data_IF_257989255124
#
_entry.id   IF_257989255124
#
_cell.length_a   1.000
_cell.length_b   1.000
_cell.length_c   1.000
_cell.angle_alpha   90.00
_cell.angle_beta   90.00
_cell.angle_gamma   90.00
#
_symmetry.space_group_name_H-M   'P 1'
#
loop_
_entity.id
_entity.type
_entity.pdbx_description
1 polymer ?
#
# COMPACT_ATOMS: atom_id res chain seq x y z
N UNK A 1 -13.25 -6.38 -2.61
CA UNK A 1 -14.23 -6.14 -3.71
C UNK A 1 -13.99 -7.06 -4.59
N UNK A 2 -15.34 -7.42 -5.84
CA UNK A 2 -15.91 -7.91 -6.63
C UNK A 2 -16.57 -7.40 -8.48
N UNK A 3 -16.48 -7.75 -9.21
CA UNK A 3 -16.94 -7.31 -10.22
C UNK A 3 -18.46 -7.22 -10.21
N UNK A 4 -19.15 -7.47 -9.31
CA UNK A 4 -20.52 -7.27 -9.12
C UNK A 4 -20.73 -6.60 -8.19
N UNK A 5 -19.73 -6.22 -6.81
CA UNK A 5 -20.38 -5.16 -5.72
C UNK A 5 -20.41 -3.59 -6.51
N UNK A 6 -21.24 -2.98 -5.41
CA UNK A 6 -21.42 -1.49 -6.23
C UNK A 6 -20.24 -0.52 -6.16
N UNK A 7 -19.86 -0.01 -7.34
CA UNK A 7 -18.83 1.03 -7.22
C UNK A 7 -17.61 0.60 -7.50
N UNK A 8 -18.21 -1.11 -7.74
CA UNK A 8 -16.26 -1.62 -8.82
C UNK A 8 -16.30 -1.01 -10.10
N UNK A 9 -15.30 -0.80 -10.34
CA UNK A 9 -14.95 -0.21 -11.40
C UNK A 9 -15.33 -0.83 -12.74
N UNK A 10 -15.19 -2.21 -13.11
CA UNK A 10 -16.39 -2.97 -14.06
C UNK A 10 -17.98 -2.45 -13.63
N UNK A 11 -18.15 -2.00 -12.71
CA UNK A 11 -19.34 -2.03 -12.60
C UNK A 11 -20.17 -0.30 -11.97
N UNK A 12 -20.07 0.63 -12.50
CA UNK A 12 -20.35 1.94 -12.35
C UNK A 12 -21.25 2.31 -13.29
N UNK A 13 -22.58 3.00 -12.42
CA UNK A 13 -23.32 3.81 -12.98
C UNK A 13 -23.55 5.13 -13.59
N UNK A 14 -23.84 5.69 -13.94
CA UNK A 14 -24.02 6.89 -15.02
C UNK A 14 -23.48 8.11 -13.67
N UNK A 15 -24.19 8.04 -12.61
CA UNK A 15 -24.08 8.85 -11.58
C UNK A 15 -22.83 8.66 -11.13
N UNK A 16 -22.46 7.30 -10.63
CA UNK A 16 -20.81 7.05 -10.05
C UNK A 16 -19.91 7.27 -10.83
N UNK A 17 -19.54 7.33 -12.49
CA UNK A 17 -18.81 7.57 -13.68
C UNK A 17 -18.54 9.30 -13.58
N UNK A 18 -20.00 10.30 -12.94
CA UNK A 18 -19.92 11.58 -13.21
C UNK A 18 -19.22 12.08 -11.94
N UNK A 19 -19.50 11.24 -10.35
CA UNK A 19 -18.64 11.49 -9.17
C UNK A 19 -17.42 11.25 -9.33
N UNK A 20 -17.24 10.15 -10.20
CA UNK A 20 -15.78 9.95 -10.07
C UNK A 20 -14.93 10.72 -10.82
N UNK A 21 -15.24 11.44 -11.99
CA UNK A 21 -14.53 12.77 -12.96
C UNK A 21 -14.70 13.77 -11.84
N UNK A 22 -15.35 14.37 -11.43
CA UNK A 22 -15.32 15.44 -10.85
C UNK A 22 -14.59 14.61 -9.70
N UNK A 23 -13.98 13.24 -8.49
CA UNK A 23 -13.46 13.44 -7.45
C UNK A 23 -11.90 13.46 -7.92
N UNK A 24 -11.82 13.20 -9.32
CA UNK A 24 -10.27 13.31 -9.79
C UNK A 24 -10.27 14.57 -9.91
N UNK A 25 -10.90 15.40 -10.62
CA UNK A 25 -10.65 17.02 -11.20
C UNK A 25 -10.51 17.97 -9.80
N UNK A 26 -11.05 17.18 -8.65
CA UNK A 26 -11.13 17.81 -7.24
C UNK A 26 -9.93 17.60 -6.76
N UNK A 27 -9.55 16.34 -6.88
CA UNK A 27 -8.30 16.24 -6.43
C UNK A 27 -6.98 16.72 -7.12
N UNK A 28 -6.80 16.93 -8.19
CA UNK A 28 -5.79 17.50 -9.52
C UNK A 28 -5.84 19.04 -9.07
N UNK A 29 -6.85 19.55 -9.38
CA UNK A 29 -6.42 21.10 -8.39
C UNK A 29 -6.36 21.21 -6.99
N UNK A 30 -7.04 20.09 -5.90
CA UNK A 30 -6.27 20.26 -4.75
C UNK A 30 -5.14 20.65 -4.16
N UNK A 31 -4.40 19.21 -5.58
CA UNK A 31 -2.67 18.81 -5.46
C UNK A 31 -1.81 20.45 -6.23
N UNK A 32 -2.51 20.70 -7.24
CA UNK A 32 -2.02 21.89 -8.17
C UNK A 32 -2.34 23.25 -6.95
N UNK A 33 -2.96 23.13 -6.19
CA UNK A 33 -3.08 24.32 -5.23
C UNK A 33 -1.87 24.15 -3.78
N UNK A 34 -2.06 23.22 -3.56
CA UNK A 34 -1.54 22.89 -2.50
C UNK A 34 0.20 23.22 -2.43
N UNK A 35 0.89 22.37 -4.01
CA UNK A 35 2.41 22.30 -3.95
C UNK A 35 2.38 23.17 -5.13
N UNK A 36 1.37 24.51 -5.65
CA UNK A 36 1.35 25.91 -6.19
C UNK A 36 2.21 25.74 -7.09
N UNK A 37 1.76 24.51 -7.99
CA UNK A 37 2.36 23.98 -9.22
C UNK A 37 0.87 24.19 -10.27
N UNK A 38 0.84 23.97 -12.02
CA UNK A 38 -0.16 23.74 -12.81
C UNK A 38 -0.73 22.22 -12.92
N UNK A 39 -1.33 21.84 -13.49
CA UNK A 39 -1.91 20.43 -13.25
C UNK A 39 -1.41 19.89 -14.27
N UNK A 40 -0.83 20.19 -15.37
CA UNK A 40 0.07 19.55 -16.17
C UNK A 40 1.30 19.15 -15.73
N UNK A 41 2.11 20.04 -14.83
CA UNK A 41 3.06 19.99 -13.90
C UNK A 41 3.18 18.89 -12.84
N UNK A 42 1.85 18.14 -12.86
CA UNK A 42 1.59 17.17 -11.47
C UNK A 42 2.66 16.04 -11.82
N UNK A 43 2.48 15.56 -12.62
CA UNK A 43 2.96 14.26 -13.01
C UNK A 43 4.75 14.87 -13.68
N UNK A 44 5.36 14.06 -12.89
CA UNK A 44 7.03 14.49 -12.52
C UNK A 44 7.06 15.37 -11.62
N UNK A 45 6.15 15.83 -10.75
CA UNK A 45 6.00 16.68 -9.32
C UNK A 45 6.30 15.57 -8.05
N UNK A 46 7.19 15.85 -7.13
CA UNK A 46 7.21 15.35 -5.88
C UNK A 46 5.72 14.25 -5.15
N UNK A 47 4.41 15.45 -5.48
CA UNK A 47 3.51 14.24 -4.90
C UNK A 47 2.74 14.09 -6.36
N UNK A 48 2.86 13.92 -7.14
CA UNK A 48 2.78 13.55 -8.28
C UNK A 48 3.39 11.77 -8.02
N UNK A 49 4.58 12.11 -8.26
CA UNK A 49 5.27 10.77 -7.97
C UNK A 49 4.28 9.71 -6.60
N UNK A 50 4.13 9.95 -5.19
CA UNK A 50 3.58 9.83 -4.61
C UNK A 50 2.37 9.06 -4.60
N UNK A 51 1.52 9.90 -5.42
CA UNK A 51 -0.31 9.64 -6.13
C UNK A 51 0.12 8.31 -7.07
N UNK A 52 0.93 8.62 -8.11
CA UNK A 52 1.22 7.55 -8.77
C UNK A 52 1.84 6.24 -8.22
N UNK A 53 2.90 6.33 -7.52
CA UNK A 53 3.44 5.02 -6.64
C UNK A 53 1.93 4.18 -6.00
N UNK A 54 1.03 5.55 -5.33
CA UNK A 54 -0.04 4.63 -4.44
C UNK A 54 -0.75 3.87 -5.41
N UNK A 55 -1.18 4.18 -6.58
CA UNK A 55 -2.00 3.47 -7.87
C UNK A 55 -0.79 2.35 -8.25
N UNK A 56 -0.01 2.10 -8.22
CA UNK A 56 1.00 1.10 -8.75
C UNK A 56 1.04 1.04 -9.66
N UNK A 57 0.57 -1.21 -9.85
CA UNK A 57 0.17 -0.93 -11.48
C UNK A 57 -1.16 -1.34 -11.67
N UNK A 58 -1.97 -1.02 -10.67
CA UNK A 58 -3.17 -0.92 -11.17
C UNK A 58 -4.06 0.16 -11.73
N UNK A 59 -5.57 -0.26 -11.72
CA UNK A 59 -5.87 0.76 -13.12
C UNK A 59 -5.89 1.94 -11.53
N UNK A 60 -6.21 3.24 -12.34
CA UNK A 60 -5.97 4.03 -11.11
C UNK A 60 -7.22 4.76 -10.94
N UNK A 61 -8.75 4.44 -11.54
CA UNK A 61 -10.02 4.81 -11.02
C UNK A 61 -9.87 4.16 -9.61
N UNK A 62 -9.74 2.83 -9.27
CA UNK A 62 -9.40 1.94 -8.58
C UNK A 62 -9.33 2.75 -7.14
N UNK A 63 -8.68 3.23 -7.14
CA UNK A 63 -7.57 4.35 -5.83
C UNK A 63 -8.88 5.24 -5.45
N UNK A 64 -9.40 6.02 -6.42
CA UNK A 64 -10.67 6.71 -6.54
C UNK A 64 -11.39 6.25 -5.58
N UNK A 65 -11.59 5.07 -6.35
CA UNK A 65 -13.14 4.66 -6.24
C UNK A 65 -13.03 4.08 -4.40
N UNK A 66 -11.86 3.51 -4.17
CA UNK A 66 -11.33 2.91 -2.86
C UNK A 66 -12.41 3.98 -1.86
N UNK A 67 -11.41 5.44 -1.91
CA UNK A 67 -11.67 6.08 -1.20
C UNK A 67 -13.42 7.14 -1.41
N UNK A 68 -13.44 7.06 -2.23
CA UNK A 68 -15.05 7.35 -2.45
C UNK A 68 -15.75 6.41 -1.93
N UNK A 69 -15.91 4.59 -1.56
CA UNK A 69 -16.60 4.02 -1.35
C UNK A 69 -16.69 4.30 0.03
N UNK A 70 -15.35 4.69 0.25
CA UNK A 70 -14.51 4.80 2.55
C UNK A 70 -15.89 5.87 2.89
N UNK A 71 -16.18 6.84 2.16
CA UNK A 71 -16.71 8.03 2.59
C UNK A 71 -18.28 8.38 2.03
N UNK A 72 -19.11 6.95 1.83
CA UNK A 72 -19.88 6.85 0.81
C UNK A 72 -20.19 7.88 -0.27
N UNK A 73 -19.29 7.92 -0.78
CA UNK A 73 -19.62 8.97 -2.35
C UNK A 73 -19.50 10.18 -2.02
N UNK A 74 -18.98 11.27 -0.85
CA UNK A 74 -18.67 12.09 -0.68
C UNK A 74 -17.57 12.67 -1.22
N UNK A 75 -17.73 13.26 -2.46
CA UNK A 75 -15.87 13.49 -2.75
C UNK A 75 -15.04 14.07 -2.16
N UNK A 76 -15.76 15.40 -1.34
CA UNK A 76 -14.96 16.44 -0.59
C UNK A 76 -14.22 15.50 0.65
N UNK A 77 -15.03 14.56 0.98
CA UNK A 77 -14.14 13.59 2.10
C UNK A 77 -13.53 12.90 1.98
N UNK A 78 -13.73 12.37 0.75
CA UNK A 78 -12.80 11.23 -0.04
C UNK A 78 -11.49 12.05 -0.45
N UNK A 79 -11.40 13.08 -1.54
CA UNK A 79 -10.32 13.70 -1.60
C UNK A 79 -9.29 14.37 -0.14
N UNK A 80 -10.23 14.69 0.50
CA UNK A 80 -9.19 15.28 2.19
C UNK A 80 -8.36 14.08 2.17
N UNK A 81 -9.03 12.73 2.19
CA UNK A 81 -8.49 11.76 3.08
C UNK A 81 -7.51 10.67 1.81
N UNK A 82 -7.50 11.23 0.71
CA UNK A 82 -6.66 10.65 0.48
C UNK A 82 -5.44 11.69 -0.13
N UNK A 83 -5.29 12.80 -0.34
CA UNK A 83 -4.56 14.07 -0.05
C UNK A 83 -3.67 14.01 1.63
N UNK A 84 -4.59 13.43 2.46
CA UNK A 84 -4.05 13.22 4.13
C UNK A 84 -3.10 11.79 3.82
N UNK A 85 -3.44 10.87 3.70
CA UNK A 85 -2.78 9.45 3.23
C UNK A 85 -1.66 9.92 1.92
N UNK A 86 -1.47 10.70 1.35
CA UNK A 86 -0.25 11.22 0.44
C UNK A 86 0.63 11.74 1.01
N UNK A 87 0.23 12.67 2.13
CA UNK A 87 1.48 13.52 2.81
C UNK A 87 1.98 13.01 4.01
N UNK A 88 0.99 11.71 4.53
CA UNK A 88 1.44 10.83 5.48
C UNK A 88 2.83 9.77 4.37
N UNK A 89 2.12 9.55 3.66
CA UNK A 89 3.25 8.43 2.85
C UNK A 89 4.38 9.44 2.51
N UNK A 90 4.42 10.33 2.50
CA UNK A 90 5.55 11.43 1.94
C UNK A 90 6.59 11.86 3.30
N UNK A 91 5.93 11.97 3.95
CA UNK A 91 6.39 12.50 5.22
C UNK A 91 7.61 11.15 5.86
N UNK A 92 6.28 9.75 5.92
CA UNK A 92 7.29 8.62 6.29
C UNK A 92 8.30 8.32 5.33
N UNK A 93 8.57 8.93 3.91
CA UNK A 93 8.97 7.87 3.51
C UNK A 93 8.75 6.74 2.95
N UNK A 94 7.55 6.36 2.76
CA UNK A 94 6.83 5.11 2.50
C UNK A 94 7.98 4.60 1.04
N UNK A 95 7.39 5.60 0.19
CA UNK A 95 8.48 5.11 -1.02
C UNK A 95 10.05 4.17 -0.97
N UNK A 96 10.52 5.53 -0.39
CA UNK A 96 11.84 5.06 0.34
C UNK A 96 12.65 3.96 1.45
N UNK A 97 11.30 3.26 1.94
CA UNK A 97 11.05 1.93 2.92
C UNK A 97 10.65 0.74 1.64
N UNK A 98 9.81 1.00 1.13
CA UNK A 98 9.52 0.19 -0.36
C UNK A 98 10.77 -0.22 -1.45
N UNK A 99 11.72 1.00 -1.46
CA UNK A 99 12.59 0.44 -2.58
C UNK A 99 13.50 -0.16 -1.65
N UNK A 100 14.08 -0.22 -0.29
CA UNK A 100 15.06 -1.21 0.39
C UNK A 100 13.96 -2.31 0.58
N UNK A 101 13.07 -2.33 0.83
CA UNK A 101 12.57 -3.91 0.91
C UNK A 101 12.56 -4.07 2.68
N UNK A 102 12.88 -5.69 2.61
CA UNK A 102 13.18 -6.37 3.24
C UNK A 102 14.30 -5.97 4.51
N UNK A 103 15.20 -5.36 3.57
CA UNK A 103 16.80 -4.63 4.45
C UNK A 103 16.36 -3.93 5.61
N UNK A 104 15.30 -2.95 5.60
CA UNK A 104 15.01 -2.01 6.48
C UNK A 104 13.95 -2.91 7.71
N UNK A 105 13.44 -4.02 7.29
CA UNK A 105 12.51 -4.65 8.55
C UNK A 105 13.13 -5.33 9.54
N UNK A 106 13.06 -5.53 10.84
CA UNK A 106 13.48 -6.17 11.78
C UNK A 106 13.12 -7.37 11.57
N UNK A 107 13.92 -8.36 10.99
CA UNK A 107 13.98 -9.74 11.09
C UNK A 107 13.82 -10.68 12.23
N UNK A 108 14.25 -10.72 13.27
CA UNK A 108 13.55 -10.81 14.33
C UNK A 108 11.40 -11.16 14.42
N UNK A 109 10.72 -9.76 14.12
CA UNK A 109 9.47 -9.41 14.08
C UNK A 109 8.83 -10.57 13.10
N UNK A 110 9.87 -10.28 11.86
CA UNK A 110 9.01 -10.91 10.79
C UNK A 110 9.33 -12.77 11.03
N UNK A 111 10.65 -13.23 11.73
CA UNK A 111 10.93 -14.66 12.18
C UNK A 111 9.79 -14.91 13.25
N UNK A 112 9.37 -14.05 13.96
CA UNK A 112 7.98 -14.49 14.83
C UNK A 112 6.77 -15.64 14.53
N UNK A 113 6.67 -15.29 13.19
CA UNK A 113 5.61 -16.25 12.36
C UNK A 113 4.02 -15.84 12.96
N UNK A 114 4.09 -14.30 13.24
CA UNK A 114 2.89 -14.48 14.32
C UNK A 114 1.88 -14.07 13.42
N UNK A 115 2.38 -13.14 11.97
CA UNK A 115 1.47 -13.05 10.50
C UNK A 115 2.52 -13.28 9.74
N UNK A 116 2.05 -13.93 8.68
CA UNK A 116 1.83 -14.36 7.15
C UNK A 116 0.86 -14.40 6.66
N UNK A 117 1.08 -14.73 5.33
CA UNK A 117 0.18 -14.70 3.93
C UNK A 117 0.54 -15.77 3.37
N UNK A 118 -0.82 -17.08 3.68
CA UNK A 118 -1.08 -18.41 3.07
C UNK A 118 -1.90 -18.28 2.53
N UNK A 119 -2.05 -19.39 1.28
CA UNK A 119 -3.39 -19.23 0.21
C UNK A 119 -4.25 -18.57 -0.34
N UNK A 120 -5.15 -18.84 -0.84
CA UNK A 120 -6.02 -17.81 -1.47
C UNK A 120 -7.13 -17.76 -1.01
N UNK A 121 -8.47 -17.30 -0.85
CA UNK A 121 -9.72 -17.52 -0.61
C UNK A 121 -10.67 -17.91 -2.12
N UNK A 122 -11.81 -18.18 -2.30
CA UNK A 122 -12.03 -18.76 -3.67
C UNK A 122 -12.47 -17.44 -4.70
N UNK A 123 -11.91 -16.14 -4.58
CA UNK A 123 -11.80 -15.42 -5.10
C UNK A 123 -10.42 -15.52 -5.59
N UNK A 124 -9.72 -16.21 -5.36
CA UNK A 124 -8.21 -15.17 -5.66
C UNK A 124 -7.44 -14.24 -4.90
N UNK A 125 -7.96 -14.15 -3.66
CA UNK A 125 -7.36 -13.03 -3.09
C UNK A 125 -6.58 -13.53 -1.84
N UNK A 126 -5.44 -12.82 -1.24
CA UNK A 126 -4.39 -13.34 -0.52
C UNK A 126 -5.08 -13.62 0.82
N UNK A 127 -4.67 -14.73 1.64
CA UNK A 127 -5.54 -14.30 2.76
C UNK A 127 -4.28 -14.51 3.81
N UNK A 128 -4.01 -13.52 4.93
CA UNK A 128 -3.31 -13.13 6.01
C UNK A 128 -4.10 -13.83 7.22
N UNK A 129 -2.77 -14.81 7.94
CA UNK A 129 -3.26 -15.34 9.27
C UNK A 129 -2.64 -14.50 10.38
N UNK A 130 -3.18 -14.11 11.13
CA UNK A 130 -2.92 -13.74 12.35
C UNK A 130 -2.95 -14.38 13.54
N UNK A 131 -1.55 -14.90 14.17
CA UNK A 131 -1.85 -15.74 15.32
C UNK A 131 -1.75 -14.81 16.81
N UNK A 132 -2.89 -14.33 17.66
CA UNK A 132 -2.88 -13.37 18.41
C UNK A 132 -2.60 -13.75 19.79
N UNK A 133 -2.78 -15.18 19.67
CA UNK A 133 -2.41 -16.03 21.11
C UNK A 133 -0.83 -15.36 21.07
N UNK A 134 0.49 -15.53 20.16
CA UNK A 134 1.76 -15.41 20.27
C UNK A 134 1.82 -13.85 20.03
N UNK A 135 1.16 -12.87 20.18
CA UNK A 135 1.98 -11.51 20.51
C UNK A 135 2.26 -11.32 21.46
N UNK A 136 3.53 -10.72 21.82
CA UNK A 136 3.61 -10.38 23.18
C UNK A 136 3.86 -8.62 23.11
N UNK A 137 2.82 -8.09 23.93
CA UNK A 137 2.94 -6.32 24.08
C UNK A 137 4.53 -5.55 24.56
N UNK A 138 4.63 -4.69 23.72
CA UNK A 138 6.33 -3.72 23.61
C UNK A 138 7.18 -5.08 23.41
N UNK A 139 6.97 -5.85 23.25
CA UNK A 139 8.15 -6.80 22.46
C UNK A 139 9.30 -6.50 21.48
N UNK A 140 8.76 -5.34 20.29
CA UNK A 140 9.43 -4.98 19.37
C UNK A 140 9.03 -3.21 19.35
N UNK A 141 9.88 -2.75 18.88
CA UNK A 141 9.90 -1.11 19.05
C UNK A 141 8.60 -0.64 17.69
N UNK A 142 7.28 0.33 18.21
CA UNK A 142 6.47 0.51 17.72
C UNK A 142 6.99 0.91 15.98
N UNK A 143 7.95 1.61 15.84
CA UNK A 143 8.06 1.58 14.57
C UNK A 143 8.99 0.74 13.54
N UNK A 144 9.53 -0.03 14.22
CA UNK A 144 10.17 -1.16 13.63
C UNK A 144 8.25 -2.39 13.32
N UNK A 145 7.46 -2.53 14.34
CA UNK A 145 6.11 -2.94 13.71
C UNK A 145 5.57 -2.03 12.40
N UNK A 146 5.74 -0.94 12.72
CA UNK A 146 4.93 0.48 11.78
C UNK A 146 5.75 0.03 10.07
N UNK A 147 6.31 0.17 9.88
CA UNK A 147 7.53 -0.40 8.91
C UNK A 147 7.55 -2.00 8.39
N UNK A 148 6.91 -2.63 9.20
CA UNK A 148 6.65 -3.83 8.83
C UNK A 148 5.14 -4.14 8.00
N UNK A 149 4.05 -3.43 9.01
CA UNK A 149 2.94 -3.40 8.45
C UNK A 149 3.07 -2.77 6.88
N UNK A 150 3.43 -1.78 7.18
CA UNK A 150 3.72 -0.65 5.31
C UNK A 150 4.04 -1.59 4.32
N UNK A 151 5.30 -2.30 4.55
CA UNK A 151 5.88 -3.35 4.07
C UNK A 151 4.50 -4.57 3.31
N UNK A 152 4.70 -5.48 4.14
CA UNK A 152 3.65 -5.85 4.06
C UNK A 152 2.47 -6.03 3.25
N UNK A 153 1.23 -4.71 3.50
CA UNK A 153 0.20 -3.85 3.06
C UNK A 153 0.67 -3.53 0.90
N UNK A 154 2.19 -2.72 0.89
CA UNK A 154 2.09 -2.20 -0.23
C UNK A 154 2.89 -2.78 -1.08
N UNK A 155 3.96 -4.46 -0.54
CA UNK A 155 4.70 -5.30 -1.23
C UNK A 155 4.28 -6.28 -0.58
N UNK A 156 4.10 -7.15 -1.09
CA UNK A 156 4.01 -8.57 -0.46
C UNK A 156 5.36 -9.41 -0.75
N UNK A 157 6.11 -9.25 0.33
CA UNK A 157 7.19 -9.14 0.81
C UNK A 157 7.70 -10.63 0.12
N UNK A 158 8.96 -10.99 -0.46
CA UNK A 158 9.83 -12.36 -0.57
C UNK A 158 9.21 -13.47 0.43
N UNK A 159 9.77 -12.93 1.59
CA UNK A 159 9.94 -13.79 3.13
C UNK A 159 8.24 -13.66 3.36
N UNK A 160 6.96 -12.97 3.21
CA UNK A 160 5.99 -13.00 2.75
C UNK A 160 5.31 -14.66 2.20
N UNK A 161 5.65 -14.31 1.12
CA UNK A 161 5.60 -15.46 0.64
C UNK A 161 6.20 -16.47 0.72
N UNK A 162 7.41 -16.86 0.72
CA UNK A 162 8.18 -18.43 1.20
C UNK A 162 7.62 -18.35 2.23
N UNK A 163 7.35 -17.74 3.46
CA UNK A 163 6.60 -18.28 4.48
C UNK A 163 5.54 -19.38 4.21
N UNK A 164 5.21 -19.38 3.00
CA UNK A 164 3.84 -20.00 2.71
C UNK A 164 4.17 -21.50 2.77
N UNK A 165 3.59 -22.43 3.84
CA UNK A 165 3.61 -23.68 4.04
C UNK A 165 5.17 -24.83 3.47
N UNK A 166 5.79 -24.73 2.38
CA UNK A 166 7.18 -24.94 1.72
C UNK A 166 8.20 -24.41 1.63
N UNK A 167 8.81 -23.16 1.70
CA UNK A 167 9.79 -21.75 1.54
C UNK A 167 10.70 -22.67 2.70
N UNK A 168 11.37 -22.68 2.06
CA UNK A 168 12.92 -22.52 3.23
C UNK A 168 13.64 -21.30 3.75
N UNK A 169 12.71 -21.04 4.59
CA UNK A 169 13.10 -19.73 5.42
C UNK A 169 14.64 -19.27 5.62
N UNK A 170 15.70 -20.55 5.37
CA UNK A 170 17.01 -20.57 5.57
C UNK A 170 17.62 -19.86 4.34
N UNK A 171 16.88 -20.24 3.09
CA UNK A 171 17.07 -19.45 1.76
C UNK A 171 17.26 -18.09 1.68
N UNK A 172 16.03 -17.88 2.61
CA UNK A 172 15.27 -16.46 2.27
C UNK A 172 16.40 -15.75 2.95
N UNK A 173 16.59 -16.08 4.46
CA UNK A 173 17.55 -15.28 5.70
C UNK A 173 19.04 -15.23 4.47
N UNK A 174 19.61 -16.39 3.65
CA UNK A 174 20.52 -15.95 3.11
C UNK A 174 20.25 -15.12 1.42
N UNK A 175 19.54 -15.04 1.11
CA UNK A 175 19.27 -14.21 0.25
C UNK A 175 18.91 -12.59 0.81
N UNK A 176 18.20 -12.52 1.79
CA UNK A 176 18.36 -11.21 2.75
C UNK A 176 20.01 -10.58 2.99
N UNK A 177 20.55 -11.61 3.71
CA UNK A 177 21.95 -11.36 3.87
C UNK A 177 22.75 -11.08 2.85
N UNK A 178 22.76 -11.50 1.48
CA UNK A 178 23.79 -11.24 0.53
C UNK A 178 23.14 -9.81 -0.34
N UNK A 179 21.82 -9.57 0.24
CA UNK A 179 20.95 -8.18 -0.52
C UNK A 179 21.64 -7.15 0.45
N UNK A 180 22.10 -7.29 1.66
CA UNK A 180 22.66 -6.74 2.69
C UNK A 180 24.33 -6.14 2.50
N UNK A 181 24.71 -7.30 1.99
CA UNK A 181 26.48 -7.23 1.96
C UNK A 181 26.76 -6.99 0.74
N UNK A 182 26.10 -6.63 -1.04
CA UNK A 182 26.67 -5.95 -2.08
C UNK A 182 25.29 -5.24 -2.02
N UNK A 183 26.27 -3.74 -1.35
CA UNK A 183 26.00 -2.53 -1.88
C UNK A 183 26.67 -2.42 -3.22
N UNK A 184 26.15 -2.14 -3.99
CA UNK A 184 25.94 -2.20 -5.62
C UNK A 184 26.85 -0.94 -5.50
N UNK A 185 28.02 -1.36 -5.87
CA UNK A 185 28.93 -0.10 -5.94
C UNK A 185 28.83 -0.10 -7.76
#
# INVERSE_FOLDING_TARGET
MTHNDIGHVDNLDKTQIETLKTCWITLLERISKESSISIDEIVGSSQGDVLFRSIGYDNPDVLILRWLRARKWDVNAAVQQLIDTLNWRHERGVDKLLAKGENELLIEELMSGKAYFMGYDKMGRPINYIHVKDHIKDQFPIEATEKLDCVDYDYRSVLHVAATADGNLEIIQFLVEISSKEHFQ
#
